data_IF_904998309011
#
_entry.id   IF_904998309011
#
_cell.length_a   1.000
_cell.length_b   1.000
_cell.length_c   1.000
_cell.angle_alpha   90.00
_cell.angle_beta   90.00
_cell.angle_gamma   90.00
#
_symmetry.space_group_name_H-M   'P 1'
#
loop_
_entity.id
_entity.type
_entity.pdbx_description
1 polymer ?
#
# COMPACT_ATOMS: atom_id res chain seq x y z
N UNK A 1 26.45 -21.63 14.19
CA UNK A 1 25.94 -21.43 12.79
C UNK A 1 24.55 -21.58 13.30
N UNK A 2 23.85 -22.93 13.86
CA UNK A 2 22.70 -23.54 13.69
C UNK A 2 21.76 -22.72 14.16
N UNK A 3 22.28 -21.77 15.53
CA UNK A 3 21.21 -21.11 16.67
C UNK A 3 21.12 -19.92 15.28
N UNK A 4 21.93 -18.94 14.95
CA UNK A 4 21.73 -18.06 13.94
C UNK A 4 20.82 -18.54 13.11
N UNK A 5 20.97 -19.36 12.31
CA UNK A 5 19.79 -19.70 11.08
C UNK A 5 18.53 -20.06 11.69
N UNK A 6 18.16 -20.78 12.37
CA UNK A 6 16.91 -20.42 13.18
C UNK A 6 16.13 -19.32 13.52
N UNK A 7 17.18 -18.72 14.19
CA UNK A 7 16.44 -16.82 14.30
C UNK A 7 16.04 -16.19 12.91
N UNK A 8 17.07 -16.37 11.68
CA UNK A 8 16.58 -15.87 11.16
C UNK A 8 15.41 -16.56 10.11
N UNK A 9 15.26 -18.00 10.37
CA UNK A 9 14.13 -18.49 9.85
C UNK A 9 12.92 -18.31 10.66
N UNK A 10 13.09 -17.64 11.41
CA UNK A 10 12.35 -17.29 12.97
C UNK A 10 11.83 -15.52 12.59
N UNK A 11 12.58 -14.57 11.84
CA UNK A 11 12.10 -13.77 11.43
C UNK A 11 11.32 -13.76 9.81
N UNK A 12 11.82 -14.79 8.95
CA UNK A 12 10.69 -15.31 7.86
C UNK A 12 9.50 -15.26 8.35
N UNK A 13 8.58 -15.21 9.84
CA UNK A 13 7.64 -15.82 10.25
C UNK A 13 6.92 -14.07 10.00
N UNK A 14 7.18 -13.33 10.66
CA UNK A 14 6.82 -12.20 10.63
C UNK A 14 6.54 -11.50 9.15
N UNK A 15 6.78 -12.05 8.05
CA UNK A 15 7.44 -11.89 6.84
C UNK A 15 6.25 -11.91 6.31
N UNK A 16 6.09 -13.62 6.33
CA UNK A 16 4.99 -14.52 6.02
C UNK A 16 3.53 -13.94 6.11
N UNK A 17 3.35 -13.77 7.64
CA UNK A 17 2.23 -13.72 8.03
C UNK A 17 2.02 -12.13 7.41
N UNK A 18 3.00 -10.84 7.04
CA UNK A 18 2.27 -9.70 6.26
C UNK A 18 2.36 -9.99 5.17
N UNK A 19 2.86 -11.32 4.25
CA UNK A 19 2.65 -11.30 3.03
C UNK A 19 1.10 -12.03 2.96
N UNK A 20 0.98 -13.06 4.02
CA UNK A 20 -0.79 -13.63 4.37
C UNK A 20 -1.76 -12.45 4.57
N UNK A 21 -1.48 -11.48 5.21
CA UNK A 21 -2.59 -10.32 5.98
C UNK A 21 -2.59 -9.52 4.64
N UNK A 22 -1.38 -8.86 3.09
CA UNK A 22 -1.73 -8.29 2.34
C UNK A 22 -2.61 -9.18 1.22
N UNK A 23 -2.19 -10.23 1.44
CA UNK A 23 -3.03 -10.92 -0.23
C UNK A 23 -3.68 -11.11 0.19
N UNK A 24 -4.84 -11.40 1.34
CA UNK A 24 -6.32 -12.05 1.48
C UNK A 24 -6.94 -10.81 2.78
N UNK A 25 -6.40 -9.35 2.91
CA UNK A 25 -7.28 -8.56 4.04
C UNK A 25 -7.09 -7.60 3.64
N UNK A 26 -5.96 -6.88 3.30
CA UNK A 26 -5.62 -5.72 3.12
C UNK A 26 -4.32 -5.06 2.76
N UNK A 27 -4.16 -3.95 1.54
CA UNK A 27 -3.51 -3.49 1.26
C UNK A 27 -2.86 -2.28 1.50
N UNK A 28 -3.99 -1.68 2.63
CA UNK A 28 -3.57 -0.71 3.08
C UNK A 28 -2.35 -1.02 4.04
N UNK A 29 -1.12 0.41 3.88
CA UNK A 29 0.13 0.37 4.51
C UNK A 29 0.05 0.95 6.28
N UNK A 30 -0.91 1.30 6.60
CA UNK A 30 -1.04 1.42 7.58
C UNK A 30 -1.20 0.26 8.87
N UNK A 31 -2.31 -0.64 7.60
CA UNK A 31 -2.54 -2.22 9.00
C UNK A 31 -1.07 -3.13 8.11
N UNK A 32 -0.60 -3.14 7.48
CA UNK A 32 0.63 -3.88 7.06
C UNK A 32 1.51 -3.41 8.14
N UNK A 33 1.74 -2.13 8.65
CA UNK A 33 2.77 -1.51 9.67
C UNK A 33 2.09 -2.23 10.98
N UNK A 34 1.16 -2.47 11.38
CA UNK A 34 0.43 -2.57 12.64
C UNK A 34 0.75 -4.27 12.70
N UNK A 35 0.21 -4.92 11.86
CA UNK A 35 0.66 -6.76 11.23
C UNK A 35 2.23 -6.53 11.69
N UNK A 36 3.07 -6.00 10.97
CA UNK A 36 4.14 -6.73 10.89
C UNK A 36 4.65 -5.98 12.40
N UNK A 37 4.40 -5.32 13.20
CA UNK A 37 4.87 -5.40 14.45
C UNK A 37 4.34 -6.11 15.63
N UNK A 38 3.17 -6.23 15.58
CA UNK A 38 2.36 -7.17 16.14
C UNK A 38 2.75 -8.96 16.29
N UNK A 39 3.28 -8.73 14.78
CA UNK A 39 4.17 -10.33 14.79
C UNK A 39 5.44 -10.49 15.10
N UNK A 40 6.69 -9.48 14.75
CA UNK A 40 7.74 -9.17 15.40
C UNK A 40 7.98 -9.37 16.90
N UNK A 41 6.59 -8.33 17.52
CA UNK A 41 6.43 -8.56 18.92
C UNK A 41 6.12 -9.82 19.92
N UNK A 42 5.42 -11.22 19.07
CA UNK A 42 5.04 -12.48 19.09
C UNK A 42 6.35 -12.57 18.96
N UNK A 43 7.20 -12.45 18.01
CA UNK A 43 8.50 -13.64 17.91
C UNK A 43 9.16 -13.66 18.69
N UNK A 44 9.60 -11.99 19.18
CA UNK A 44 10.18 -11.53 20.23
C UNK A 44 10.03 -11.96 21.62
N UNK A 45 8.52 -12.13 21.86
CA UNK A 45 7.77 -12.67 23.10
C UNK A 45 8.44 -14.37 23.54
N UNK A 46 8.47 -14.92 22.88
CA UNK A 46 8.46 -16.52 22.19
C UNK A 46 10.35 -16.94 22.19
N UNK A 47 11.10 -16.40 22.06
CA UNK A 47 12.63 -16.43 21.57
C UNK A 47 13.31 -15.52 22.27
N UNK A 48 12.96 -14.75 23.09
CA UNK A 48 13.58 -14.07 24.48
C UNK A 48 14.93 -14.36 25.11
N UNK A 49 15.12 -16.04 24.97
CA UNK A 49 16.31 -16.66 25.82
C UNK A 49 17.22 -17.07 24.76
N UNK A 50 17.24 -17.04 23.06
CA UNK A 50 17.71 -17.98 22.51
C UNK A 50 19.43 -17.74 21.75
N UNK A 51 19.90 -16.60 21.81
CA UNK A 51 21.75 -16.51 21.81
C UNK A 51 22.07 -15.83 22.66
N UNK A 52 23.03 -15.37 23.43
CA UNK A 52 24.27 -15.05 24.02
C UNK A 52 23.68 -13.42 23.94
N UNK A 53 23.72 -12.77 22.81
CA UNK A 53 23.60 -11.20 22.50
C UNK A 53 22.29 -11.33 22.43
N UNK A 54 21.14 -10.23 23.11
CA UNK A 54 20.25 -9.94 22.64
C UNK A 54 20.22 -8.81 21.53
N UNK A 55 21.02 -8.13 21.00
CA UNK A 55 21.17 -7.37 19.79
C UNK A 55 21.26 -7.52 18.85
N UNK A 56 22.14 -9.00 18.60
CA UNK A 56 22.51 -9.73 17.45
C UNK A 56 20.98 -10.42 16.78
N UNK A 57 20.57 -10.61 18.33
CA UNK A 57 19.07 -11.50 18.10
C UNK A 57 18.31 -10.85 17.14
N UNK A 58 17.80 -9.85 17.77
CA UNK A 58 17.43 -8.36 17.80
C UNK A 58 17.36 -8.59 16.32
N UNK A 59 18.20 -8.15 15.60
CA UNK A 59 18.60 -7.88 14.19
C UNK A 59 18.13 -8.80 13.09
N UNK A 60 19.02 -10.22 13.75
CA UNK A 60 18.26 -11.32 12.60
C UNK A 60 17.09 -11.76 12.66
N UNK A 61 15.95 -11.31 13.88
CA UNK A 61 14.60 -11.40 13.72
C UNK A 61 13.71 -10.38 12.79
N UNK A 62 14.65 -9.02 12.72
CA UNK A 62 13.96 -7.70 12.13
C UNK A 62 14.42 -8.17 10.56
N UNK A 63 15.33 -8.21 10.64
CA UNK A 63 16.30 -7.91 9.22
C UNK A 63 15.51 -8.23 8.04
N UNK A 64 14.53 -9.57 7.83
CA UNK A 64 14.17 -10.23 6.88
C UNK A 64 12.55 -9.19 6.46
N UNK A 65 11.96 -8.87 7.46
CA UNK A 65 11.12 -7.61 7.30
C UNK A 65 11.62 -6.42 7.02
N UNK A 66 12.62 -5.84 7.66
CA UNK A 66 13.43 -4.72 7.25
C UNK A 66 13.65 -4.97 5.66
N UNK A 67 14.29 -5.56 5.25
CA UNK A 67 14.85 -5.66 3.92
C UNK A 67 13.99 -5.16 2.65
N UNK A 68 12.87 -6.48 3.10
CA UNK A 68 11.51 -6.55 2.28
C UNK A 68 10.85 -5.19 2.22
N UNK A 69 10.56 -4.80 3.52
CA UNK A 69 9.72 -3.42 3.33
C UNK A 69 10.50 -2.03 3.12
N UNK A 70 11.87 -1.78 3.14
CA UNK A 70 12.64 -1.50 3.02
C UNK A 70 12.80 -1.56 1.11
N UNK A 71 13.04 -2.58 0.33
CA UNK A 71 13.07 -2.77 -0.98
C UNK A 71 11.39 -2.36 -1.93
N UNK A 72 10.30 -2.75 -1.51
CA UNK A 72 9.20 -2.29 -1.94
C UNK A 72 8.21 -1.00 -1.38
N UNK A 73 8.73 -0.73 -0.35
CA UNK A 73 8.30 0.39 0.55
C UNK A 73 8.76 1.66 0.06
N UNK A 74 10.09 1.63 1.09
CA UNK A 74 11.22 3.28 1.19
C UNK A 74 11.72 3.49 -0.18
N UNK A 75 11.85 2.54 -1.18
CA UNK A 75 12.11 3.09 -2.40
C UNK A 75 11.12 3.96 -3.08
N UNK A 76 9.81 3.93 -2.96
CA UNK A 76 8.52 4.29 -3.57
C UNK A 76 8.46 5.65 -2.82
N UNK A 77 8.19 4.97 -1.30
CA UNK A 77 8.20 6.28 -0.16
C UNK A 77 8.76 6.23 0.78
N UNK A 78 9.91 7.35 0.32
CA UNK A 78 11.26 7.08 0.84
C UNK A 78 10.58 7.63 2.69
N UNK A 79 9.55 8.51 2.42
CA UNK A 79 9.15 9.81 4.04
C UNK A 79 8.65 8.32 5.01
N UNK A 80 8.39 7.21 5.00
CA UNK A 80 8.33 5.96 5.71
C UNK A 80 9.76 5.44 5.80
N UNK A 81 10.53 5.97 6.44
CA UNK A 81 12.00 5.62 6.44
C UNK A 81 11.58 5.47 8.55
N UNK A 82 10.90 6.13 8.81
CA UNK A 82 10.55 5.50 10.47
C UNK A 82 10.32 4.36 11.09
N UNK A 83 9.70 3.62 9.66
CA UNK A 83 9.25 2.39 9.90
C UNK A 83 10.29 1.31 10.20
N UNK A 84 11.30 1.17 9.37
CA UNK A 84 12.31 0.81 9.51
C UNK A 84 12.93 0.70 11.16
N UNK A 85 12.81 1.64 12.07
CA UNK A 85 13.52 2.07 13.21
C UNK A 85 12.40 1.38 14.10
N UNK A 86 11.13 1.66 13.92
CA UNK A 86 10.02 0.58 14.66
C UNK A 86 10.27 -0.76 14.53
N UNK A 87 10.71 -1.39 13.33
CA UNK A 87 10.92 -2.54 12.88
C UNK A 87 12.23 -3.32 13.96
N UNK A 88 12.96 -2.26 14.00
CA UNK A 88 14.31 -2.81 14.22
C UNK A 88 14.39 -2.80 16.17
N UNK A 89 13.16 -1.45 16.23
CA UNK A 89 13.62 -1.35 17.97
C UNK A 89 12.56 -2.36 18.63
N UNK A 90 11.82 -2.93 17.88
CA UNK A 90 10.75 -3.77 18.40
C UNK A 90 11.34 -5.01 18.94
N UNK A 91 12.04 -5.67 18.34
CA UNK A 91 12.99 -6.79 19.26
C UNK A 91 13.57 -6.55 20.31
N UNK A 92 14.66 -5.28 19.59
CA UNK A 92 15.84 -5.09 20.77
C UNK A 92 15.02 -4.65 22.01
N UNK A 93 14.02 -3.89 22.29
CA UNK A 93 13.59 -3.30 23.41
C UNK A 93 12.91 -4.75 24.40
N UNK A 94 12.47 -5.17 23.82
CA UNK A 94 11.26 -6.66 24.19
C UNK A 94 12.96 -7.84 24.84
N UNK A 95 13.80 -7.87 24.00
CA UNK A 95 15.13 -8.25 24.59
C UNK A 95 15.37 -7.57 26.12
N UNK A 96 15.56 -6.38 25.86
CA UNK A 96 16.21 -5.81 26.69
C UNK A 96 15.43 -5.43 28.43
N UNK A 97 14.14 -5.59 27.93
CA UNK A 97 13.33 -5.27 28.86
C UNK A 97 13.60 -6.52 30.10
N UNK A 98 13.80 -6.42 31.47
CA UNK A 98 13.72 -6.75 32.22
C UNK A 98 12.87 -6.92 33.39
N UNK A 99 11.55 -8.08 33.65
CA UNK A 99 10.79 -7.61 34.64
C UNK A 99 9.70 -7.96 33.68
N UNK A 100 8.29 -7.96 34.26
CA UNK A 100 7.02 -8.11 34.26
C UNK A 100 6.46 -6.64 33.46
N UNK A 101 6.78 -5.70 34.62
CA UNK A 101 6.47 -4.32 34.87
C UNK A 101 6.97 -3.69 33.32
N UNK A 102 7.94 -3.47 33.61
CA UNK A 102 8.96 -3.08 32.31
C UNK A 102 8.46 -3.50 30.78
N UNK A 103 8.77 -5.01 31.15
CA UNK A 103 8.20 -5.04 29.22
C UNK A 103 6.82 -5.06 29.51
N UNK A 104 6.10 -5.02 30.10
CA UNK A 104 4.37 -4.45 29.69
C UNK A 104 4.28 -3.17 29.55
N UNK A 105 5.31 -1.78 30.00
CA UNK A 105 5.36 -0.89 29.54
C UNK A 105 6.20 -0.96 28.31
N UNK A 106 6.89 -0.98 28.11
CA UNK A 106 7.68 -1.21 26.97
C UNK A 106 6.71 -1.89 25.18
N UNK A 107 5.63 -2.36 25.35
CA UNK A 107 4.41 -3.34 25.25
C UNK A 107 3.82 -2.43 24.65
N UNK A 108 3.20 -1.68 25.93
CA UNK A 108 2.26 -0.35 25.90
C UNK A 108 3.04 1.01 24.52
N UNK A 109 4.32 0.82 24.83
CA UNK A 109 4.43 2.31 24.37
C UNK A 109 5.00 2.29 23.46
N UNK A 110 5.36 1.03 22.87
CA UNK A 110 5.62 0.11 21.19
C UNK A 110 4.15 0.21 20.54
N UNK A 111 3.11 -0.45 21.12
CA UNK A 111 1.81 0.05 20.83
C UNK A 111 1.39 0.98 20.12
N UNK A 112 1.30 2.19 21.43
CA UNK A 112 1.01 3.41 21.02
C UNK A 112 1.74 4.30 20.08
N UNK A 113 3.54 4.24 19.74
CA UNK A 113 4.01 4.81 18.79
C UNK A 113 3.66 4.13 17.56
N UNK A 114 3.40 2.82 17.45
CA UNK A 114 2.72 1.99 15.85
C UNK A 114 1.48 2.62 15.85
N UNK A 115 0.63 2.52 16.74
CA UNK A 115 -0.63 3.36 16.14
C UNK A 115 -0.76 4.57 16.05
N UNK A 116 0.32 5.45 16.50
CA UNK A 116 0.13 7.24 16.05
C UNK A 116 0.51 7.19 14.76
N UNK A 117 1.59 6.47 14.43
CA UNK A 117 2.99 6.20 13.15
C UNK A 117 1.83 5.72 12.51
N UNK A 118 0.68 4.55 12.35
CA UNK A 118 0.08 4.23 11.50
C UNK A 118 -1.21 5.06 10.87
N UNK A 119 -1.39 5.59 12.21
CA UNK A 119 -3.05 6.23 11.95
C UNK A 119 -2.55 7.85 11.54
N UNK A 120 -1.47 8.42 12.06
CA UNK A 120 -0.94 9.82 11.61
C UNK A 120 0.09 10.26 10.39
N UNK A 121 0.72 9.23 10.95
CA UNK A 121 2.31 9.80 10.00
C UNK A 121 2.22 8.88 8.63
N UNK A 122 1.58 7.27 8.66
CA UNK A 122 1.73 7.03 7.13
C UNK A 122 0.67 7.59 6.31
N UNK A 123 -0.65 7.75 6.94
CA UNK A 123 -1.24 8.32 5.88
C UNK A 123 -0.73 9.52 4.70
N UNK A 124 -0.71 10.31 6.46
CA UNK A 124 0.19 11.84 5.81
C UNK A 124 1.53 11.52 4.70
N UNK A 125 2.53 11.08 4.74
CA UNK A 125 3.40 10.61 4.01
C UNK A 125 3.05 10.20 2.38
N UNK A 126 2.24 8.67 2.79
CA UNK A 126 1.96 8.44 1.41
C UNK A 126 0.85 9.45 0.29
N UNK A 127 0.05 10.34 1.23
CA UNK A 127 -0.76 11.33 0.29
C UNK A 127 0.40 12.42 0.16
N UNK A 128 1.15 12.92 0.69
CA UNK A 128 2.55 13.75 0.41
C UNK A 128 3.32 13.29 -0.66
N UNK A 129 3.62 12.10 -0.53
CA UNK A 129 4.56 11.94 -2.12
C UNK A 129 4.05 10.87 -2.80
N UNK A 130 2.83 10.26 -3.15
CA UNK A 130 2.08 9.81 -4.26
C UNK A 130 1.32 11.03 -4.79
N UNK A 131 1.33 12.23 -4.30
CA UNK A 131 0.71 13.52 -4.81
C UNK A 131 1.48 14.15 -5.45
N UNK A 132 1.52 14.89 -6.92
CA UNK A 132 1.79 15.68 -7.06
C UNK A 132 1.16 16.95 -7.80
N UNK A 133 1.13 18.05 -7.32
CA UNK A 133 0.13 19.08 -7.95
C UNK A 133 1.42 20.32 -9.02
N UNK A 134 0.87 20.00 -9.83
CA UNK A 134 1.48 20.80 -10.86
C UNK A 134 0.58 21.70 -12.02
N UNK A 135 1.03 22.73 -11.95
CA UNK A 135 0.56 23.48 -13.25
C UNK A 135 1.17 23.74 -14.94
N UNK A 136 1.93 22.80 -14.85
CA UNK A 136 2.19 22.08 -16.03
C UNK A 136 0.98 21.34 -16.98
N UNK A 137 1.30 22.10 -18.24
CA UNK A 137 0.05 20.89 -19.40
C UNK A 137 -0.01 19.50 -18.73
N UNK A 138 -1.06 18.89 -19.16
CA UNK A 138 -0.93 17.21 -18.86
C UNK A 138 -0.07 17.12 -20.04
N UNK A 139 0.71 15.79 -20.29
CA UNK A 139 1.33 15.25 -21.42
C UNK A 139 0.12 14.91 -22.52
N UNK A 140 0.73 15.07 -23.60
CA UNK A 140 0.27 14.52 -24.47
C UNK A 140 -0.98 13.14 -24.72
N UNK A 141 -1.15 12.65 -24.40
CA UNK A 141 -2.38 11.37 -25.05
C UNK A 141 -3.42 11.37 -25.86
N UNK A 142 -3.52 9.97 -26.47
CA UNK A 142 -4.38 9.61 -27.11
C UNK A 142 -4.81 8.17 -26.67
N UNK A 143 -6.28 8.35 -25.91
CA UNK A 143 -6.99 7.33 -25.56
C UNK A 143 -7.64 6.67 -26.66
N UNK A 144 -8.20 5.49 -26.88
CA UNK A 144 -8.99 5.11 -27.84
C UNK A 144 -10.45 4.66 -26.74
N UNK A 145 -11.53 5.50 -27.46
CA UNK A 145 -12.70 5.32 -26.38
C UNK A 145 -13.62 4.22 -27.03
N UNK A 146 -13.74 3.37 -26.14
CA UNK A 146 -14.46 1.90 -25.92
C UNK A 146 -15.98 2.29 -26.13
N UNK A 147 -16.90 3.00 -25.52
CA UNK A 147 -18.16 2.95 -25.71
C UNK A 147 -18.68 3.92 -26.97
N UNK A 148 -17.67 4.44 -28.04
CA UNK A 148 -18.10 4.89 -28.86
C UNK A 148 -18.12 6.41 -28.79
N UNK A 149 -17.91 7.05 -30.10
CA UNK A 149 -17.42 8.46 -30.41
C UNK A 149 -15.91 8.75 -30.72
N UNK A 150 -15.72 10.00 -30.15
CA UNK A 150 -14.54 10.54 -30.50
C UNK A 150 -13.59 9.83 -29.62
N UNK A 151 -12.23 9.77 -29.63
CA UNK A 151 -11.59 9.72 -28.48
C UNK A 151 -10.77 10.86 -27.98
N UNK A 152 -10.45 10.03 -26.55
CA UNK A 152 -10.07 11.11 -25.54
C UNK A 152 -8.78 11.46 -26.14
N UNK A 153 -8.39 12.48 -26.10
CA UNK A 153 -7.24 13.78 -26.41
C UNK A 153 -7.57 15.11 -25.26
N UNK A 154 -6.03 16.00 -25.35
CA UNK A 154 -5.95 17.23 -24.61
C UNK A 154 -6.61 18.09 -25.15
N UNK A 155 -7.37 17.70 -26.26
CA UNK A 155 -7.71 19.28 -27.34
C UNK A 155 -9.40 18.52 -26.89
N UNK A 156 -9.77 17.43 -26.93
CA UNK A 156 -11.55 16.96 -26.80
C UNK A 156 -11.61 17.59 -25.00
N UNK A 157 -10.47 16.95 -24.57
CA UNK A 157 -10.53 17.56 -22.57
C UNK A 157 -10.55 19.05 -22.40
N UNK A 158 -10.36 19.86 -23.21
CA UNK A 158 -10.22 21.32 -22.87
C UNK A 158 -11.40 21.98 -21.84
N UNK A 159 -11.59 22.69 -21.08
CA UNK A 159 -12.25 23.21 -20.36
C UNK A 159 -13.02 22.43 -19.47
N UNK A 160 -12.94 21.24 -18.87
CA UNK A 160 -13.60 20.58 -17.97
C UNK A 160 -12.36 19.65 -17.10
N UNK A 161 -12.81 19.35 -15.87
CA UNK A 161 -11.98 19.02 -14.92
C UNK A 161 -12.13 17.52 -15.67
N UNK A 162 -10.82 16.15 -15.60
CA UNK A 162 -11.06 15.41 -15.74
C UNK A 162 -10.38 14.62 -14.77
N UNK A 163 -11.10 13.81 -14.44
CA UNK A 163 -10.26 12.59 -13.41
C UNK A 163 -9.66 11.03 -14.32
N UNK A 164 -8.40 11.35 -14.84
CA UNK A 164 -7.76 10.18 -15.61
C UNK A 164 -7.28 8.96 -14.86
N UNK A 165 -8.00 7.47 -14.57
CA UNK A 165 -7.68 6.65 -14.28
C UNK A 165 -7.22 5.47 -15.22
N UNK A 166 -5.91 5.06 -14.23
CA UNK A 166 -5.40 3.88 -15.40
C UNK A 166 -5.82 2.46 -14.49
N UNK A 167 -5.90 1.89 -15.72
CA UNK A 167 -6.97 0.69 -14.80
C UNK A 167 -6.62 -0.80 -15.54
N UNK A 168 -6.64 -1.65 -14.72
CA UNK A 168 -6.57 -3.34 -15.97
C UNK A 168 -7.07 -4.13 -15.09
N UNK A 169 -7.92 -4.97 -15.66
CA UNK A 169 -8.94 -6.20 -14.98
C UNK A 169 -8.88 -7.11 -13.85
N UNK A 170 -7.30 -7.03 -14.08
CA UNK A 170 -6.64 -8.05 -12.92
C UNK A 170 -6.23 -7.87 -11.62
N UNK A 171 -6.57 -5.72 -12.24
CA UNK A 171 -5.87 -5.29 -10.86
C UNK A 171 -6.78 -5.08 -9.63
N UNK A 172 -6.60 -5.69 -8.57
CA UNK A 172 -7.50 -6.20 -7.55
C UNK A 172 -7.62 -4.58 -6.74
N UNK A 173 -6.34 -4.00 -6.59
CA UNK A 173 -6.53 -2.70 -5.49
C UNK A 173 -7.29 -1.94 -6.77
N UNK A 174 -7.11 -1.54 -8.33
CA UNK A 174 -7.77 -0.78 -9.48
C UNK A 174 -9.84 -1.16 -8.95
N UNK A 175 -10.10 -2.50 -8.94
CA UNK A 175 -11.28 -2.37 -8.93
C UNK A 175 -11.98 -2.45 -7.78
N UNK A 176 -11.42 -2.16 -6.33
CA UNK A 176 -11.80 -2.00 -5.48
C UNK A 176 -12.13 -0.46 -5.12
N UNK A 177 -11.43 -0.06 -5.87
CA UNK A 177 -11.57 1.81 -6.01
C UNK A 177 -12.77 2.22 -6.73
N UNK A 178 -13.06 1.26 -7.69
CA UNK A 178 -14.47 1.40 -8.56
C UNK A 178 -15.68 2.44 -7.88
N UNK A 179 -15.78 1.56 -6.47
CA UNK A 179 -16.88 2.00 -5.41
C UNK A 179 -16.96 3.35 -5.14
N UNK A 180 -15.85 3.51 -4.68
CA UNK A 180 -15.32 5.20 -4.38
C UNK A 180 -15.52 5.84 -5.62
N UNK A 181 -15.00 5.75 -6.55
CA UNK A 181 -15.24 6.55 -7.90
C UNK A 181 -16.86 6.78 -8.58
N UNK A 182 -17.51 5.71 -8.37
CA UNK A 182 -19.04 5.62 -7.92
C UNK A 182 -19.46 6.70 -7.11
N UNK A 183 -19.12 6.16 -6.41
CA UNK A 183 -20.14 7.28 -4.92
C UNK A 183 -19.39 8.76 -5.45
N UNK A 184 -18.27 9.09 -6.07
CA UNK A 184 -18.30 10.42 -6.14
C UNK A 184 -18.89 11.11 -7.38
N UNK A 185 -18.98 10.53 -8.18
CA UNK A 185 -21.01 10.55 -9.65
C UNK A 185 -21.60 11.32 -9.20
N UNK A 186 -21.86 10.89 -7.44
CA UNK A 186 -23.44 10.95 -6.70
C UNK A 186 -22.83 11.84 -6.10
N UNK A 187 -22.48 12.01 -5.40
CA UNK A 187 -21.73 13.11 -3.66
C UNK A 187 -21.62 13.94 -4.46
N UNK A 188 -20.67 14.12 -5.44
CA UNK A 188 -19.96 15.58 -5.67
C UNK A 188 -20.97 16.47 -7.10
N UNK A 189 -21.37 17.22 -7.58
CA UNK A 189 -22.08 18.22 -7.84
C UNK A 189 -21.59 18.26 -9.26
N UNK A 190 -21.90 18.55 -10.88
CA UNK A 190 -21.37 18.86 -11.90
C UNK A 190 -20.77 17.68 -12.80
N UNK A 191 -21.07 16.69 -12.06
CA UNK A 191 -20.80 15.65 -12.69
C UNK A 191 -21.41 15.28 -14.31
N UNK A 192 -20.13 15.20 -15.43
CA UNK A 192 -20.83 14.97 -16.77
C UNK A 192 -20.75 16.43 -17.43
N UNK A 193 -21.07 17.73 -16.62
CA UNK A 193 -21.04 19.12 -16.64
C UNK A 193 -19.90 19.89 -16.72
N UNK A 194 -19.26 19.84 -15.23
CA UNK A 194 -17.96 20.82 -14.86
C UNK A 194 -17.04 19.65 -14.97
N UNK A 195 -17.27 18.07 -14.95
CA UNK A 195 -15.87 17.23 -14.51
C UNK A 195 -16.74 16.40 -14.95
N UNK A 196 -15.49 15.12 -15.20
CA UNK A 196 -15.80 13.99 -15.37
C UNK A 196 -14.79 12.72 -14.92
N UNK A 197 -14.53 11.09 -15.32
CA UNK A 197 -14.28 10.43 -14.75
C UNK A 197 -13.70 9.28 -16.25
N UNK A 198 -12.81 9.43 -16.58
CA UNK A 198 -12.53 8.24 -17.66
C UNK A 198 -11.17 7.35 -17.34
N UNK A 199 -11.60 6.51 -17.20
CA UNK A 199 -11.55 4.42 -16.74
C UNK A 199 -10.28 4.32 -18.32
N UNK A 200 -8.62 4.35 -18.50
CA UNK A 200 -8.27 4.27 -19.30
C UNK A 200 -7.65 2.56 -18.84
N UNK A 201 -8.21 1.22 -19.58
CA UNK A 201 -7.69 0.06 -19.71
C UNK A 201 -6.47 -0.08 -20.06
N UNK A 202 -4.98 -0.22 -19.30
CA UNK A 202 -3.49 -0.65 -20.29
C UNK A 202 -3.63 -1.75 -20.73
N UNK A 203 -3.02 -2.14 -21.89
CA UNK A 203 -2.45 -3.48 -22.42
C UNK A 203 -1.70 -4.52 -21.31
N UNK A 204 -1.11 -3.72 -20.17
CA UNK A 204 -0.55 -4.43 -19.21
C UNK A 204 -1.43 -6.21 -18.78
N UNK A 205 -0.92 -6.77 -17.90
CA UNK A 205 -1.19 -7.76 -17.46
C UNK A 205 -2.48 -8.89 -18.61
N UNK A 206 -1.81 -8.46 -20.05
CA UNK A 206 -2.92 -9.14 -20.94
C UNK A 206 -4.04 -8.37 -21.24
N UNK A 207 -4.14 -7.62 -20.84
CA UNK A 207 -5.72 -6.76 -21.05
C UNK A 207 -6.12 -6.62 -22.60
N UNK A 208 -7.11 -6.62 -22.54
CA UNK A 208 -7.78 -6.24 -24.48
C UNK A 208 -8.69 -5.07 -24.36
N UNK A 209 -8.92 -4.55 -25.71
CA UNK A 209 -10.19 -3.60 -25.66
C UNK A 209 -11.50 -4.36 -25.38
N UNK A 210 -11.78 -5.64 -25.24
CA UNK A 210 -12.59 -6.85 -25.46
C UNK A 210 -13.11 -6.77 -23.75
N UNK A 211 -11.97 -7.30 -23.34
CA UNK A 211 -11.81 -7.52 -22.00
C UNK A 211 -12.83 -6.24 -20.88
N UNK A 212 -11.75 -5.00 -21.25
CA UNK A 212 -12.47 -4.08 -20.69
C UNK A 212 -13.89 -3.84 -20.91
N UNK A 213 -14.90 -3.97 -22.36
CA UNK A 213 -15.81 -4.01 -22.35
C UNK A 213 -16.49 -4.73 -21.46
N UNK A 214 -16.78 -5.95 -21.67
CA UNK A 214 -17.00 -6.92 -21.14
C UNK A 214 -17.10 -6.25 -19.32
N UNK A 215 -15.84 -6.51 -18.66
CA UNK A 215 -15.13 -6.23 -17.41
C UNK A 215 -16.63 -4.67 -16.79
N UNK A 216 -16.77 -3.97 -17.69
CA UNK A 216 -17.60 -2.75 -17.93
C UNK A 216 -19.28 -3.05 -17.76
N UNK A 217 -19.17 -3.91 -18.62
CA UNK A 217 -20.89 -3.54 -19.15
C UNK A 217 -21.02 -5.14 -17.66
N UNK A 218 -20.80 -5.84 -16.95
CA UNK A 218 -20.83 -6.45 -16.34
C UNK A 218 -21.35 -5.89 -15.06
N UNK A 219 -20.76 -4.78 -14.73
CA UNK A 219 -20.68 -4.36 -13.47
C UNK A 219 -21.57 -3.07 -13.33
N UNK A 220 -22.09 -2.26 -14.24
CA UNK A 220 -22.79 -1.42 -14.97
C UNK A 220 -22.03 -0.20 -14.82
N UNK A 221 -21.08 0.06 -14.66
CA UNK A 221 -19.92 1.39 -14.56
C UNK A 221 -20.52 2.43 -14.85
N UNK A 222 -20.65 3.70 -14.54
CA UNK A 222 -20.98 4.80 -15.02
C UNK A 222 -20.24 5.71 -15.48
N UNK A 223 -18.92 5.41 -15.78
CA UNK A 223 -17.86 6.30 -16.57
C UNK A 223 -17.62 6.14 -17.80
N UNK A 224 -17.02 6.42 -18.52
CA UNK A 224 -16.47 6.74 -19.81
C UNK A 224 -15.21 5.63 -19.66
N UNK A 225 -14.93 4.87 -20.41
CA UNK A 225 -14.15 3.99 -20.94
C UNK A 225 -13.50 3.94 -22.32
N UNK A 226 -11.99 4.12 -21.59
CA UNK A 226 -10.63 4.18 -22.79
C UNK A 226 -10.09 3.16 -22.89
N UNK A 227 -8.96 2.98 -23.62
CA UNK A 227 -8.21 1.73 -24.15
C UNK A 227 -6.62 2.68 -23.85
N UNK A 228 -5.63 2.20 -23.53
CA UNK A 228 -4.16 2.66 -23.56
C UNK A 228 -3.27 2.00 -24.33
N UNK A 229 -2.62 1.93 -25.09
CA UNK A 229 -2.22 0.50 -26.06
C UNK A 229 -1.04 0.32 -25.78
#
# INVERSE_FOLDING_TARGET
MKKALSLIATGLMPLAVVFLFMKFISLNLSHVLIVGVISLLLVSMLKYKQLANPLISAILIAIPLILVFYFLVIIEIPGLWPVLLIFLLTPALVFYSSGKILRGVVILVLIGITGFTALNLVPRVVAGELTELTQKPAPEYHLQNLLGGNDFTNITDKGSVIVLDFFGTWCAPCISEMEELKLMTTSIPGYNSDWSIIIACTDSGGDTPEKALDFQSKRELPFQLAYDS
#
